data_IF_683452699943
#
_entry.id   IF_683452699943
#
_cell.length_a   1.000
_cell.length_b   1.000
_cell.length_c   1.000
_cell.angle_alpha   90.00
_cell.angle_beta   90.00
_cell.angle_gamma   90.00
#
_symmetry.space_group_name_H-M   'P 1'
#
loop_
_entity.id
_entity.type
_entity.pdbx_description
1 polymer ?
#
# COMPACT_ATOMS: atom_id res chain seq x y z
N UNK A 1 28.26 -0.56 -20.67
CA UNK A 1 27.90 0.72 -20.97
C UNK A 1 26.10 0.20 -21.39
N UNK A 2 25.46 1.48 -20.88
CA UNK A 2 24.16 1.89 -20.81
C UNK A 2 23.15 1.48 -21.77
N UNK A 3 22.31 0.76 -21.20
CA UNK A 3 21.04 0.31 -20.97
C UNK A 3 20.25 1.01 -19.60
N UNK A 4 20.00 2.47 -19.99
CA UNK A 4 18.80 2.93 -18.88
C UNK A 4 17.33 3.15 -19.69
N UNK A 5 16.43 1.97 -18.65
CA UNK A 5 15.11 1.58 -18.83
C UNK A 5 14.64 2.84 -17.86
N UNK A 6 14.61 4.09 -18.68
CA UNK A 6 13.93 4.93 -18.38
C UNK A 6 12.05 4.14 -18.04
N UNK A 7 11.87 4.65 -17.12
CA UNK A 7 10.00 4.82 -17.39
C UNK A 7 9.91 6.15 -17.74
N UNK A 8 9.60 5.90 -19.19
CA UNK A 8 9.40 7.38 -19.78
C UNK A 8 8.16 6.81 -21.00
N UNK A 9 6.99 6.48 -20.30
CA UNK A 9 5.58 6.42 -21.03
C UNK A 9 5.40 7.86 -21.15
N UNK A 10 6.09 9.10 -21.32
CA UNK A 10 5.39 9.78 -21.46
C UNK A 10 4.76 10.48 -23.53
N UNK A 11 3.58 10.40 -23.08
CA UNK A 11 3.52 10.59 -24.69
C UNK A 11 4.02 11.67 -24.94
N UNK A 12 4.77 11.42 -26.42
CA UNK A 12 5.77 12.34 -27.19
C UNK A 12 5.17 13.49 -27.61
N UNK A 13 6.07 14.55 -26.43
CA UNK A 13 5.52 16.21 -26.64
C UNK A 13 5.03 17.31 -26.14
N UNK A 14 4.32 16.69 -24.78
CA UNK A 14 4.51 17.45 -23.36
C UNK A 14 5.57 18.33 -22.47
N UNK A 15 5.76 19.18 -22.67
CA UNK A 15 6.89 19.70 -21.57
C UNK A 15 6.22 19.75 -20.23
N UNK A 16 7.28 19.87 -19.21
CA UNK A 16 6.89 19.67 -18.17
C UNK A 16 6.01 20.84 -17.13
N UNK A 17 6.17 21.97 -18.38
CA UNK A 17 5.41 23.06 -17.67
C UNK A 17 4.00 23.09 -18.29
N UNK A 18 3.87 22.53 -19.61
CA UNK A 18 2.49 22.03 -19.95
C UNK A 18 1.67 21.35 -19.77
N UNK A 19 2.68 20.21 -18.75
CA UNK A 19 1.88 19.53 -17.89
C UNK A 19 1.10 20.24 -16.90
N UNK A 20 1.72 20.62 -16.30
CA UNK A 20 1.70 21.25 -14.96
C UNK A 20 0.80 22.25 -15.27
N UNK A 21 0.25 22.82 -16.47
CA UNK A 21 -0.53 24.08 -16.92
C UNK A 21 -1.77 23.06 -16.44
N UNK A 22 -1.78 21.98 -17.87
CA UNK A 22 -3.00 20.86 -17.96
C UNK A 22 -3.80 20.21 -16.38
N UNK A 23 -2.79 20.31 -15.66
CA UNK A 23 -3.30 19.66 -14.57
C UNK A 23 -3.94 20.64 -13.80
N UNK A 24 -3.46 22.24 -13.69
CA UNK A 24 -4.32 23.41 -12.96
C UNK A 24 -5.91 23.58 -13.84
N UNK A 25 -5.34 23.56 -14.85
CA UNK A 25 -6.93 23.97 -15.96
C UNK A 25 -7.81 22.70 -15.91
N UNK A 26 -7.24 21.67 -15.75
CA UNK A 26 -8.41 20.17 -15.35
C UNK A 26 -8.72 20.59 -14.01
N UNK A 27 -8.16 20.89 -13.09
CA UNK A 27 -8.43 21.41 -11.55
C UNK A 27 -9.63 22.65 -11.20
N UNK A 28 -9.17 23.46 -12.11
CA UNK A 28 -10.12 24.52 -12.55
C UNK A 28 -11.83 23.88 -13.07
N UNK A 29 -11.84 23.05 -14.33
CA UNK A 29 -13.12 22.22 -14.55
C UNK A 29 -13.64 21.45 -13.16
N UNK A 30 -13.17 20.68 -12.66
CA UNK A 30 -13.14 20.08 -11.56
C UNK A 30 -14.04 20.51 -10.27
N UNK A 31 -13.69 22.17 -10.58
CA UNK A 31 -14.30 22.83 -9.59
C UNK A 31 -15.79 23.00 -9.56
N UNK A 32 -15.87 23.11 -11.09
CA UNK A 32 -17.18 23.69 -11.40
C UNK A 32 -18.18 22.03 -11.22
N UNK A 33 -18.35 20.97 -11.62
CA UNK A 33 -18.70 19.32 -11.43
C UNK A 33 -17.57 18.20 -12.00
N UNK A 34 -18.36 17.32 -12.27
CA UNK A 34 -17.64 16.04 -12.89
C UNK A 34 -17.75 16.29 -13.94
N UNK A 35 -16.34 15.64 -14.47
CA UNK A 35 -15.67 16.07 -16.27
C UNK A 35 -16.99 15.02 -17.46
N UNK A 36 -17.14 15.76 -18.33
CA UNK A 36 -17.76 15.28 -19.49
C UNK A 36 -17.11 14.24 -20.30
N UNK A 37 -17.60 13.53 -21.20
CA UNK A 37 -16.85 12.44 -22.05
C UNK A 37 -15.61 13.10 -22.79
N UNK A 38 -15.65 14.12 -23.34
CA UNK A 38 -14.28 14.95 -23.88
C UNK A 38 -13.36 15.26 -22.84
N UNK A 39 -13.73 15.88 -22.06
CA UNK A 39 -12.66 16.05 -20.86
C UNK A 39 -12.21 14.61 -20.14
N UNK A 40 -12.60 13.72 -19.78
CA UNK A 40 -12.43 12.57 -19.63
C UNK A 40 -11.30 11.90 -20.43
N UNK A 41 -11.83 12.14 -21.77
CA UNK A 41 -10.93 11.62 -22.80
C UNK A 41 -9.30 12.77 -22.86
N UNK A 42 -9.62 13.68 -22.32
CA UNK A 42 -8.42 14.63 -22.36
C UNK A 42 -7.64 13.94 -20.97
N UNK A 43 -8.17 14.19 -20.38
CA UNK A 43 -7.36 13.57 -18.83
C UNK A 43 -6.78 12.34 -19.33
N UNK A 44 -7.24 11.09 -19.90
CA UNK A 44 -7.02 10.21 -19.84
C UNK A 44 -5.43 10.12 -20.98
N UNK A 45 -5.62 10.90 -21.90
CA UNK A 45 -4.35 11.16 -22.69
C UNK A 45 -3.15 11.91 -22.00
N UNK A 46 -3.40 12.69 -21.54
CA UNK A 46 -2.47 13.92 -20.46
C UNK A 46 -2.04 12.83 -19.55
N UNK A 47 -2.72 12.23 -19.04
CA UNK A 47 -2.16 11.36 -18.37
C UNK A 47 -2.06 9.80 -18.42
N UNK A 48 -1.72 9.56 -19.84
CA UNK A 48 -1.28 8.39 -20.15
C UNK A 48 -0.11 7.37 -19.93
N UNK A 49 0.70 8.14 -20.16
CA UNK A 49 2.16 8.11 -18.81
C UNK A 49 2.07 7.51 -17.87
N UNK A 50 1.16 7.71 -17.43
CA UNK A 50 0.90 7.83 -15.45
C UNK A 50 0.92 9.35 -14.53
N UNK A 51 0.77 9.15 -13.45
CA UNK A 51 0.80 10.73 -12.70
C UNK A 51 1.69 11.37 -12.50
N UNK A 52 2.24 12.33 -12.92
CA UNK A 52 3.22 13.07 -12.59
C UNK A 52 3.85 13.58 -11.71
N UNK A 53 4.82 13.19 -11.04
CA UNK A 53 5.72 13.48 -9.65
C UNK A 53 5.55 14.91 -9.51
N UNK A 54 6.27 15.12 -7.96
CA UNK A 54 6.37 16.51 -7.59
C UNK A 54 7.38 17.06 -8.37
N UNK A 55 8.72 16.51 -9.01
CA UNK A 55 9.74 16.68 -9.26
C UNK A 55 9.23 17.57 -11.04
N UNK A 56 8.30 16.65 -11.41
CA UNK A 56 8.00 17.14 -12.72
C UNK A 56 7.01 18.59 -12.60
N UNK A 57 5.87 18.54 -12.00
CA UNK A 57 4.81 19.33 -11.93
C UNK A 57 4.52 20.13 -10.63
N UNK A 58 5.57 19.84 -9.50
CA UNK A 58 5.58 20.28 -8.26
C UNK A 58 4.11 20.29 -7.33
N UNK A 59 4.32 20.76 -6.16
CA UNK A 59 3.21 20.16 -5.33
C UNK A 59 2.12 20.41 -5.57
N UNK A 60 1.54 21.69 -5.94
CA UNK A 60 0.69 22.26 -7.05
C UNK A 60 -0.50 21.62 -7.51
N UNK A 61 0.71 20.74 -8.45
CA UNK A 61 0.10 20.02 -9.98
C UNK A 61 -0.25 18.18 -9.08
N UNK A 62 0.83 17.84 -7.90
CA UNK A 62 0.08 16.99 -7.63
C UNK A 62 -1.13 17.41 -6.77
N UNK A 63 -1.25 18.00 -6.01
CA UNK A 63 -2.36 18.55 -5.24
C UNK A 63 -3.78 18.88 -5.81
N UNK A 64 -3.10 18.78 -7.39
CA UNK A 64 -4.09 18.89 -8.08
C UNK A 64 -5.38 17.53 -8.89
N UNK A 65 -3.73 16.61 -8.38
CA UNK A 65 -4.82 15.23 -9.08
C UNK A 65 -6.01 14.49 -8.57
N UNK A 66 -5.82 15.14 -6.83
CA UNK A 66 -6.80 14.71 -5.98
C UNK A 66 -8.65 15.07 -6.43
N UNK A 67 -8.73 16.42 -6.81
CA UNK A 67 -9.72 17.13 -7.71
C UNK A 67 -9.78 16.37 -9.18
N UNK A 68 -8.59 15.92 -10.25
CA UNK A 68 -9.14 15.09 -11.01
C UNK A 68 -9.91 14.52 -11.31
N UNK A 69 -9.29 13.21 -9.56
CA UNK A 69 -9.47 12.02 -9.41
C UNK A 69 -11.27 11.97 -9.64
N UNK A 70 -11.43 13.04 -8.43
CA UNK A 70 -12.75 12.70 -8.14
C UNK A 70 -13.92 13.44 -9.11
N UNK A 71 -13.46 14.26 -10.12
CA UNK A 71 -14.28 14.80 -11.23
C UNK A 71 -13.92 13.67 -12.30
N UNK A 72 -13.57 12.54 -12.53
CA UNK A 72 -13.38 11.24 -12.93
C UNK A 72 -14.03 10.10 -12.87
N UNK A 73 -15.58 10.47 -12.05
CA UNK A 73 -16.15 9.58 -11.21
C UNK A 73 -17.09 8.89 -12.67
N UNK A 74 -17.68 9.90 -13.97
CA UNK A 74 -17.87 8.94 -15.59
C UNK A 74 -17.02 8.11 -15.93
N UNK A 75 -15.87 7.46 -15.58
CA UNK A 75 -15.15 6.60 -15.71
C UNK A 75 -14.33 6.17 -14.49
N UNK A 76 -14.92 4.67 -14.24
CA UNK A 76 -14.74 4.38 -13.39
C UNK A 76 -13.29 3.54 -13.70
N UNK A 77 -13.05 3.01 -14.87
CA UNK A 77 -11.51 2.55 -15.16
C UNK A 77 -10.11 3.54 -14.86
N UNK A 78 -10.75 4.50 -15.65
CA UNK A 78 -9.77 5.89 -15.24
C UNK A 78 -9.31 6.20 -14.00
N UNK A 79 -10.57 6.43 -13.09
CA UNK A 79 -10.17 6.77 -11.91
C UNK A 79 -9.49 5.66 -11.08
N UNK A 80 -9.54 3.98 -10.87
CA UNK A 80 -9.07 3.31 -10.48
C UNK A 80 -7.61 3.18 -11.16
N UNK A 81 -7.32 3.60 -12.30
CA UNK A 81 -6.04 3.88 -12.82
C UNK A 81 -5.34 4.84 -11.96
N UNK A 82 -5.87 6.24 -11.88
CA UNK A 82 -5.58 7.33 -11.28
C UNK A 82 -5.68 6.76 -9.90
N UNK A 83 -5.70 6.15 -9.09
CA UNK A 83 -5.87 5.76 -7.64
C UNK A 83 -4.74 4.59 -7.66
N UNK A 84 -4.60 3.63 -8.18
CA UNK A 84 -3.93 3.15 -8.12
C UNK A 84 -1.98 3.80 -8.27
N UNK A 85 -1.96 4.53 -9.40
CA UNK A 85 -0.73 5.37 -9.75
C UNK A 85 -0.96 6.17 -8.55
N UNK A 86 -1.74 6.68 -7.82
CA UNK A 86 -1.37 7.79 -6.44
C UNK A 86 -0.88 6.70 -5.41
N UNK A 87 -2.02 5.44 -5.39
CA UNK A 87 -1.20 4.48 -4.42
C UNK A 87 0.54 4.02 -4.44
N UNK A 88 0.84 3.65 -5.36
CA UNK A 88 2.30 3.30 -5.81
C UNK A 88 3.22 4.43 -5.45
N UNK A 89 2.86 5.60 -4.85
CA UNK A 89 3.71 6.69 -4.72
C UNK A 89 3.58 7.89 -3.44
N UNK A 90 2.62 6.77 -2.47
CA UNK A 90 2.41 7.02 -1.30
C UNK A 90 3.46 6.79 -0.43
N UNK A 91 3.93 7.90 0.35
CA UNK A 91 5.44 8.04 1.12
C UNK A 91 6.53 8.30 0.23
N UNK A 92 6.52 8.45 -1.13
CA UNK A 92 7.46 9.48 -1.71
C UNK A 92 7.65 11.04 -2.13
N UNK A 93 6.44 11.09 -2.54
CA UNK A 93 5.68 12.30 -3.02
C UNK A 93 4.29 12.60 -2.53
N UNK A 94 3.55 11.49 -2.59
CA UNK A 94 2.02 11.30 -2.30
C UNK A 94 1.90 11.30 -0.80
N UNK A 95 1.52 11.92 0.04
CA UNK A 95 1.36 11.81 1.25
C UNK A 95 -0.13 10.31 1.82
N UNK A 96 0.13 10.23 2.60
CA UNK A 96 -0.53 9.00 3.20
C UNK A 96 -1.91 9.26 3.75
N UNK A 97 -1.89 10.09 4.15
CA UNK A 97 -3.28 10.99 4.47
C UNK A 97 -3.99 11.44 3.85
N UNK A 98 -3.55 12.25 3.03
CA UNK A 98 -3.72 12.63 1.50
C UNK A 98 -4.82 11.83 0.41
N UNK A 99 -3.70 10.85 0.54
CA UNK A 99 -4.39 9.85 -0.37
C UNK A 99 -5.87 8.98 0.20
N UNK A 100 -5.41 8.72 1.63
CA UNK A 100 -6.40 8.25 2.44
C UNK A 100 -7.87 8.84 2.67
N UNK A 101 -7.76 9.89 2.80
CA UNK A 101 -8.73 11.03 2.48
C UNK A 101 -9.27 10.85 0.99
N UNK A 102 -8.76 11.00 -0.43
CA UNK A 102 -8.86 10.87 -1.30
C UNK A 102 -9.71 9.22 -1.84
N UNK A 103 -9.08 8.62 -1.28
CA UNK A 103 -9.83 7.15 -1.57
C UNK A 103 -10.88 7.27 -0.95
N UNK A 104 -11.51 7.06 0.37
CA UNK A 104 -12.64 7.63 0.93
C UNK A 104 -13.42 8.36 0.63
N UNK A 105 -13.01 9.46 -0.28
CA UNK A 105 -14.09 10.68 -1.00
C UNK A 105 -14.77 9.57 -2.36
N UNK A 106 -13.32 9.06 -3.32
CA UNK A 106 -13.95 8.49 -4.11
C UNK A 106 -14.81 7.30 -4.07
N UNK A 107 -14.48 6.29 -2.77
CA UNK A 107 -15.37 5.21 -2.20
C UNK A 107 -16.87 5.77 -2.31
N UNK A 108 -17.30 6.70 -1.45
CA UNK A 108 -18.38 7.39 -0.83
C UNK A 108 -19.26 7.71 -2.29
N UNK A 109 -17.99 8.58 -3.05
CA UNK A 109 -18.41 9.15 -4.48
C UNK A 109 -19.31 8.05 -5.59
N UNK A 110 -19.30 7.14 -5.13
CA UNK A 110 -19.33 5.72 -5.53
C UNK A 110 -20.72 4.83 -4.80
N UNK A 111 -21.09 5.42 -3.53
CA UNK A 111 -22.20 4.61 -2.65
C UNK A 111 -21.39 3.48 -2.47
N UNK A 112 -19.51 3.30 -2.39
CA UNK A 112 -19.02 2.26 -1.49
C UNK A 112 -18.51 2.94 -0.06
N UNK A 113 -18.15 1.58 0.64
CA UNK A 113 -17.92 1.99 2.03
C UNK A 113 -16.73 2.62 1.80
N UNK A 114 -16.11 3.41 2.81
CA UNK A 114 -14.41 3.83 2.83
C UNK A 114 -13.64 3.28 3.67
N UNK A 115 -12.57 3.23 3.35
CA UNK A 115 -11.49 1.95 3.96
C UNK A 115 -10.48 2.43 5.04
N UNK A 116 -10.16 3.97 4.95
CA UNK A 116 -9.54 4.47 5.49
C UNK A 116 -10.00 5.49 7.14
N UNK A 117 -11.03 5.54 6.56
CA UNK A 117 -11.62 6.15 8.09
C UNK A 117 -11.33 7.48 7.90
N UNK A 118 -11.13 8.24 7.14
CA UNK A 118 -10.23 9.57 6.47
C UNK A 118 -11.58 10.52 6.35
N UNK A 119 -12.66 9.66 6.45
CA UNK A 119 -13.88 10.97 6.46
C UNK A 119 -15.03 10.82 7.36
N UNK A 120 -15.06 11.20 8.37
CA UNK A 120 -15.35 10.73 9.71
C UNK A 120 -16.69 11.32 10.01
N UNK A 121 -17.69 10.69 10.14
CA UNK A 121 -19.39 11.38 10.71
C UNK A 121 -18.58 12.24 12.05
N UNK A 122 -19.30 13.49 12.32
CA UNK A 122 -19.88 14.50 13.57
C UNK A 122 -20.69 14.05 14.03
N UNK A 123 -20.96 13.47 15.27
CA UNK A 123 -22.16 12.84 16.23
C UNK A 123 -22.01 13.65 17.45
N UNK A 124 -22.52 14.47 17.67
CA UNK A 124 -23.08 14.57 19.37
C UNK A 124 -21.80 15.16 19.76
N UNK A 125 -21.05 15.83 18.64
CA UNK A 125 -19.75 16.99 18.67
C UNK A 125 -18.75 15.89 18.80
N UNK A 126 -18.44 14.42 18.55
CA UNK A 126 -17.54 13.56 18.35
C UNK A 126 -17.57 12.78 17.13
N UNK A 127 -16.32 12.72 16.43
CA UNK A 127 -15.70 12.54 15.45
C UNK A 127 -15.84 11.00 15.61
N UNK A 128 -16.59 10.27 14.38
CA UNK A 128 -16.94 8.61 14.82
C UNK A 128 -16.23 8.47 13.42
N UNK A 129 -16.28 7.00 13.16
CA UNK A 129 -16.22 5.71 11.95
C UNK A 129 -17.62 6.15 11.50
N UNK A 130 -17.51 6.21 10.25
CA UNK A 130 -18.97 5.87 9.30
C UNK A 130 -19.30 4.60 10.26
N UNK A 131 -20.94 4.87 10.23
CA UNK A 131 -21.86 3.48 10.63
C UNK A 131 -21.40 1.98 10.05
N UNK A 132 -21.02 1.33 10.42
CA UNK A 132 -20.32 0.13 9.75
C UNK A 132 -18.99 -0.17 9.22
N UNK A 133 -18.20 0.72 9.69
CA UNK A 133 -16.54 0.35 9.68
C UNK A 133 -16.21 -0.42 10.94
N UNK A 134 -15.51 -0.75 10.57
CA UNK A 134 -14.61 -1.97 11.41
C UNK A 134 -13.50 -1.11 12.40
N UNK A 135 -13.42 -0.65 13.24
CA UNK A 135 -11.86 0.47 13.53
C UNK A 135 -11.13 -0.79 13.51
N UNK A 136 -10.87 -2.05 13.10
CA UNK A 136 -9.85 -3.07 13.01
C UNK A 136 -9.59 -3.01 11.41
N UNK A 137 -10.55 -3.20 10.81
CA UNK A 137 -10.58 -3.32 9.20
C UNK A 137 -9.99 -1.89 8.38
N UNK A 138 -10.45 -0.73 9.26
CA UNK A 138 -9.57 0.38 8.94
C UNK A 138 -8.23 0.91 9.47
N UNK A 139 -7.77 -0.06 10.40
CA UNK A 139 -6.48 -0.04 10.90
C UNK A 139 -5.56 -1.08 9.90
N UNK A 140 -5.88 -2.13 9.42
CA UNK A 140 -5.35 -2.34 8.65
C UNK A 140 -4.88 -2.31 7.36
N UNK A 141 -5.78 -1.33 6.14
CA UNK A 141 -5.59 -0.85 5.36
C UNK A 141 -4.78 0.52 6.09
N UNK A 142 -4.73 1.05 6.77
CA UNK A 142 -3.96 2.22 7.45
C UNK A 142 -2.92 1.89 7.80
N UNK A 143 -2.46 0.77 8.49
CA UNK A 143 -1.11 0.14 8.70
C UNK A 143 -0.44 0.23 7.17
N UNK A 144 -0.71 -0.22 6.23
CA UNK A 144 -0.22 -0.05 4.81
C UNK A 144 0.12 1.01 4.66
N UNK A 145 -0.32 2.13 4.73
CA UNK A 145 -0.48 3.71 4.47
C UNK A 145 0.74 4.26 5.24
N UNK A 146 0.53 3.65 6.59
CA UNK A 146 1.40 3.37 7.96
C UNK A 146 1.43 4.71 8.42
N UNK A 147 -0.15 5.13 8.52
CA UNK A 147 -0.93 5.89 9.16
C UNK A 147 -0.95 5.17 10.69
N UNK A 148 -0.94 6.08 11.45
CA UNK A 148 -1.45 5.59 12.94
C UNK A 148 -3.19 5.07 13.09
N UNK A 149 -3.16 4.22 14.21
CA UNK A 149 -4.68 3.83 14.21
C UNK A 149 -5.44 4.84 14.31
N UNK A 150 -6.73 4.26 13.92
CA UNK A 150 -7.59 5.97 13.25
C UNK A 150 -8.32 6.52 14.85
N UNK A 151 -8.25 5.55 15.76
CA UNK A 151 -8.68 6.19 17.48
C UNK A 151 -8.12 7.17 17.72
N UNK A 152 -6.46 7.09 17.40
CA UNK A 152 -5.51 8.53 17.73
C UNK A 152 -5.75 9.63 16.78
N UNK A 153 -6.22 9.70 15.71
CA UNK A 153 -6.72 10.41 14.56
C UNK A 153 -7.67 11.23 14.94
N UNK A 154 -8.97 10.48 15.28
CA UNK A 154 -10.15 11.27 15.91
C UNK A 154 -10.21 11.90 16.76
N UNK A 155 -9.78 11.45 17.96
CA UNK A 155 -9.35 11.81 18.90
C UNK A 155 -8.82 13.33 18.61
N UNK A 156 -7.36 12.94 18.16
CA UNK A 156 -6.87 14.29 18.36
C UNK A 156 -7.59 15.01 17.18
N UNK A 157 -8.20 14.67 16.31
CA UNK A 157 -9.44 15.82 15.34
C UNK A 157 -10.75 16.61 16.00
N UNK A 158 -11.00 15.17 16.95
CA UNK A 158 -12.05 16.10 18.42
C UNK A 158 -11.25 16.97 18.97
N UNK A 159 -10.24 16.83 19.82
CA UNK A 159 -9.91 17.72 20.60
C UNK A 159 -9.53 18.81 20.37
N UNK A 160 -9.14 19.15 18.57
CA UNK A 160 -8.72 20.53 17.62
C UNK A 160 -10.94 21.21 17.62
N UNK A 161 -11.24 20.50 17.39
CA UNK A 161 -12.55 20.75 17.43
C UNK A 161 -13.09 21.06 18.68
N UNK A 162 -13.10 20.88 19.76
CA UNK A 162 -13.24 20.68 21.11
C UNK A 162 -12.46 22.42 21.51
N UNK A 163 -11.52 23.02 20.94
CA UNK A 163 -11.31 24.17 21.22
C UNK A 163 -11.14 25.11 20.31
N UNK A 164 -12.12 24.91 19.43
CA UNK A 164 -12.73 25.82 18.43
C UNK A 164 -12.20 25.86 16.90
N UNK A 165 -11.14 24.88 16.89
CA UNK A 165 -10.70 24.94 15.27
C UNK A 165 -11.62 24.66 14.25
N UNK A 166 -12.13 24.71 13.41
CA UNK A 166 -13.05 24.84 12.31
C UNK A 166 -12.88 23.30 11.51
N UNK A 167 -14.37 22.66 11.07
CA UNK A 167 -14.26 21.55 11.03
C UNK A 167 -13.33 21.17 9.52
N UNK A 168 -13.50 22.03 8.97
CA UNK A 168 -12.83 22.12 7.54
C UNK A 168 -11.55 22.45 7.47
N UNK A 169 -11.10 22.78 8.82
CA UNK A 169 -9.57 22.61 8.73
C UNK A 169 -8.74 21.58 9.54
N UNK A 170 -9.97 20.61 10.04
CA UNK A 170 -9.17 19.23 10.78
C UNK A 170 -9.82 18.63 10.08
N UNK A 171 -10.74 18.34 9.27
CA UNK A 171 -11.07 17.20 8.07
C UNK A 171 -10.92 17.63 6.97
N UNK A 172 -10.53 16.82 5.98
CA UNK A 172 -10.74 17.28 4.66
C UNK A 172 -9.04 18.40 4.14
N UNK A 173 -8.30 18.84 4.79
CA UNK A 173 -7.24 19.57 4.92
C UNK A 173 -6.24 18.76 4.17
N UNK A 174 -6.29 17.72 4.26
CA UNK A 174 -4.67 16.79 3.58
C UNK A 174 -4.36 17.00 2.44
N UNK A 175 -3.04 18.03 2.01
CA UNK A 175 -3.05 18.25 0.97
C UNK A 175 -1.81 16.56 0.08
N UNK A 176 -2.37 16.47 -0.69
CA UNK A 176 -1.83 14.96 -1.76
C UNK A 176 -0.63 15.07 -1.83
N UNK A 177 0.37 15.95 -1.86
CA UNK A 177 1.56 16.14 -2.40
C UNK A 177 2.42 16.45 -1.06
N UNK A 178 3.32 15.16 -0.75
CA UNK A 178 4.23 15.56 0.53
C UNK A 178 5.63 15.79 -0.08
N UNK A 179 6.82 16.43 1.10
CA UNK A 179 8.02 16.49 0.07
C UNK A 179 9.18 15.83 1.52
N UNK A 180 8.89 14.18 1.16
CA UNK A 180 9.63 13.67 2.24
C UNK A 180 11.11 13.96 2.06
N UNK A 181 12.28 13.67 3.47
CA UNK A 181 13.72 13.71 3.07
C UNK A 181 14.04 12.89 1.84
N UNK A 182 14.99 13.48 1.08
CA UNK A 182 15.79 12.18 -0.11
C UNK A 182 16.38 10.83 0.75
N UNK A 183 15.65 9.93 0.03
CA UNK A 183 15.95 8.28 0.53
C UNK A 183 17.30 7.98 0.08
N UNK A 184 18.09 7.71 1.37
CA UNK A 184 19.86 7.86 1.09
C UNK A 184 20.56 6.79 0.16
N UNK A 185 19.31 5.58 -0.24
CA UNK A 185 20.07 4.78 -0.87
C UNK A 185 19.64 4.65 -1.93
N UNK A 186 19.16 5.23 -3.20
CA UNK A 186 18.84 5.41 -3.89
C UNK A 186 18.85 4.12 -5.23
N UNK A 187 20.20 3.93 -5.45
CA UNK A 187 20.48 2.16 -5.83
C UNK A 187 20.57 1.18 -5.28
N UNK A 188 20.11 1.33 -4.02
CA UNK A 188 19.19 0.00 -3.21
C UNK A 188 17.41 -0.41 -3.50
N UNK A 189 17.12 0.92 -3.40
CA UNK A 189 16.06 1.26 -3.81
C UNK A 189 15.42 0.89 -5.19
N UNK A 190 15.95 1.42 -6.08
CA UNK A 190 15.90 0.67 -7.39
C UNK A 190 15.91 -0.61 -7.72
N UNK A 191 17.03 -1.44 -6.79
CA UNK A 191 17.36 -3.40 -7.10
C UNK A 191 16.02 -3.50 -6.24
N UNK A 192 15.13 -2.71 -5.46
CA UNK A 192 14.33 -3.42 -4.50
C UNK A 192 12.97 -3.36 -5.60
N UNK A 193 12.91 -2.28 -6.28
CA UNK A 193 11.87 -2.11 -6.95
C UNK A 193 11.86 -2.93 -8.11
N UNK A 194 12.53 -3.18 -8.79
CA UNK A 194 13.14 -4.01 -10.14
C UNK A 194 13.09 -5.80 -9.41
N UNK A 195 13.49 -6.32 -7.99
CA UNK A 195 13.30 -7.49 -7.44
C UNK A 195 11.64 -7.48 -7.52
N UNK A 196 10.90 -6.76 -7.05
CA UNK A 196 9.89 -7.07 -6.78
C UNK A 196 8.92 -6.95 -7.68
N UNK A 197 8.65 -6.22 -8.54
CA UNK A 197 8.25 -6.06 -9.89
C UNK A 197 8.63 -7.38 -10.83
N UNK A 198 9.54 -7.92 -10.78
CA UNK A 198 9.95 -9.62 -11.25
C UNK A 198 9.24 -10.70 -10.25
N UNK A 199 9.26 -10.59 -9.01
CA UNK A 199 8.82 -12.22 -8.30
C UNK A 199 7.48 -11.92 -8.34
N UNK A 200 6.75 -10.63 -8.46
CA UNK A 200 5.40 -10.45 -8.24
C UNK A 200 4.60 -10.91 -9.46
N UNK A 201 5.28 -10.96 -10.82
CA UNK A 201 4.92 -11.04 -11.76
C UNK A 201 5.49 -12.47 -12.11
N UNK A 202 6.48 -12.72 -11.50
CA UNK A 202 6.56 -14.67 -11.81
C UNK A 202 5.21 -14.99 -11.31
N UNK A 203 4.92 -14.38 -9.97
CA UNK A 203 3.69 -15.29 -9.51
C UNK A 203 2.00 -14.95 -10.25
N UNK A 204 1.93 -13.61 -10.30
CA UNK A 204 0.87 -13.76 -11.63
C UNK A 204 0.96 -14.56 -12.28
N UNK A 205 2.06 -14.62 -13.25
CA UNK A 205 1.83 -15.78 -14.35
C UNK A 205 1.46 -16.92 -13.95
N UNK A 206 2.15 -17.29 -12.79
CA UNK A 206 1.88 -18.61 -12.06
C UNK A 206 0.68 -19.17 -12.04
N UNK A 207 -0.27 -17.83 -11.01
CA UNK A 207 -1.37 -17.64 -10.56
C UNK A 207 -2.51 -17.42 -11.80
N UNK A 208 -2.00 -16.99 -12.84
CA UNK A 208 -2.76 -17.12 -14.29
C UNK A 208 -2.96 -18.41 -15.00
N UNK A 209 -1.52 -19.35 -14.76
CA UNK A 209 -1.43 -20.23 -15.22
C UNK A 209 -2.54 -21.44 -14.56
N UNK A 210 -2.50 -21.56 -13.14
CA UNK A 210 -3.44 -22.66 -12.84
C UNK A 210 -3.00 -23.25 -12.19
N UNK A 211 -1.50 -23.23 -12.61
CA UNK A 211 -0.70 -25.05 -12.25
C UNK A 211 -0.06 -25.41 -10.90
N UNK A 212 0.20 -26.49 -10.97
CA UNK A 212 0.94 -26.96 -9.24
C UNK A 212 2.36 -26.64 -9.11
N UNK A 213 2.48 -26.86 -8.02
CA UNK A 213 3.90 -26.64 -7.46
C UNK A 213 5.49 -26.72 -8.11
N UNK A 214 5.13 -28.14 -9.43
CA UNK A 214 6.09 -28.76 -9.74
C UNK A 214 6.11 -28.10 -12.00
N UNK A 215 5.34 -26.83 -11.85
CA UNK A 215 5.06 -26.71 -12.81
C UNK A 215 6.41 -25.68 -13.68
N UNK A 216 6.46 -25.46 -14.67
CA UNK A 216 7.85 -24.24 -15.11
C UNK A 216 7.31 -23.04 -14.63
N UNK A 217 6.22 -22.49 -14.47
CA UNK A 217 5.98 -21.32 -14.01
C UNK A 217 6.21 -20.85 -12.14
N UNK A 218 6.12 -22.41 -11.62
CA UNK A 218 6.30 -22.28 -9.93
C UNK A 218 7.82 -22.11 -10.13
N UNK A 219 8.41 -23.23 -10.79
CA UNK A 219 10.24 -23.10 -11.07
C UNK A 219 10.61 -22.31 -11.05
N UNK A 220 10.55 -21.32 -12.32
CA UNK A 220 10.83 -19.96 -12.03
C UNK A 220 10.83 -18.84 -11.04
N UNK A 221 9.20 -18.84 -10.24
CA UNK A 221 10.10 -18.16 -9.37
C UNK A 221 10.33 -18.88 -8.07
N UNK A 222 10.55 -20.18 -8.17
CA UNK A 222 11.67 -20.36 -6.90
C UNK A 222 13.00 -19.94 -7.33
N UNK A 223 13.28 -20.35 -8.99
CA UNK A 223 14.98 -20.16 -9.53
C UNK A 223 15.43 -18.53 -8.81
N UNK A 224 13.62 -17.65 -8.91
CA UNK A 224 14.19 -16.37 -8.15
C UNK A 224 14.24 -15.67 -7.29
N UNK A 225 13.24 -16.40 -6.04
CA UNK A 225 13.31 -16.86 -4.78
C UNK A 225 14.97 -16.96 -4.41
N UNK A 226 15.50 -18.00 -4.95
CA UNK A 226 16.64 -18.28 -4.41
C UNK A 226 17.75 -17.17 -5.12
N UNK A 227 17.86 -16.66 -5.79
CA UNK A 227 18.61 -15.84 -6.76
C UNK A 227 18.18 -14.18 -5.36
N UNK A 228 16.68 -13.95 -4.96
CA UNK A 228 16.21 -13.07 -3.97
C UNK A 228 17.21 -13.20 -2.37
N UNK A 229 17.49 -14.75 -2.18
CA UNK A 229 18.02 -15.14 -0.94
C UNK A 229 19.48 -14.60 -0.73
N UNK A 230 20.05 -14.65 -1.52
CA UNK A 230 21.28 -14.33 -1.71
C UNK A 230 21.32 -12.99 -1.90
N UNK A 231 20.72 -12.26 -2.26
CA UNK A 231 20.34 -10.65 -2.32
C UNK A 231 20.10 -10.21 -1.22
N UNK A 232 19.27 -10.76 -0.27
CA UNK A 232 18.50 -10.76 0.92
C UNK A 232 19.38 -10.70 2.19
N UNK A 233 20.57 -11.57 2.01
CA UNK A 233 21.68 -11.91 2.75
C UNK A 233 22.63 -10.90 2.68
N UNK A 234 22.80 -10.51 1.36
CA UNK A 234 23.96 -9.53 1.86
C UNK A 234 23.51 -8.58 2.02
N UNK A 235 22.25 -7.72 1.95
CA UNK A 235 21.19 -6.49 2.20
C UNK A 235 21.43 -6.58 3.63
N UNK A 236 21.00 -7.50 4.78
CA UNK A 236 21.04 -7.86 5.94
C UNK A 236 22.27 -7.52 6.81
N UNK A 237 23.23 -8.19 6.00
CA UNK A 237 25.20 -8.28 6.70
C UNK A 237 25.55 -7.03 6.27
N UNK A 238 24.90 -6.00 5.40
CA UNK A 238 26.06 -4.45 5.17
C UNK A 238 24.84 -3.72 5.72
N UNK A 239 23.38 -3.56 5.75
CA UNK A 239 22.62 -2.40 6.13
C UNK A 239 21.68 -3.10 7.51
N UNK A 240 21.40 -4.42 7.65
CA UNK A 240 20.28 -4.78 8.25
C UNK A 240 18.90 -4.75 7.35
N UNK A 241 17.88 -5.19 8.44
CA UNK A 241 16.62 -4.55 7.27
C UNK A 241 16.51 -3.00 6.74
N UNK A 242 16.73 -2.62 5.73
CA UNK A 242 16.47 -1.16 4.90
C UNK A 242 15.10 -0.60 5.59
N UNK A 243 15.76 0.46 6.32
CA UNK A 243 14.83 1.49 6.81
C UNK A 243 13.69 2.39 6.06
N UNK A 244 13.07 3.11 5.92
CA UNK A 244 12.23 4.10 5.31
C UNK A 244 13.15 5.17 4.72
N UNK A 245 13.89 5.87 5.43
CA UNK A 245 15.13 6.51 5.08
C UNK A 245 15.75 6.20 3.91
N UNK A 246 16.39 4.83 3.87
CA UNK A 246 17.25 4.02 2.89
C UNK A 246 16.84 3.48 1.82
N UNK A 247 15.01 3.81 1.81
CA UNK A 247 14.64 2.92 0.87
C UNK A 247 12.96 3.24 0.52
N UNK A 248 13.01 4.35 1.03
CA UNK A 248 11.28 4.39 1.45
C UNK A 248 10.62 3.22 2.03
N UNK A 249 9.41 3.71 2.00
CA UNK A 249 8.32 2.59 2.51
C UNK A 249 8.29 1.57 1.54
N UNK A 250 8.09 1.74 0.22
CA UNK A 250 7.93 0.83 -0.66
C UNK A 250 8.81 -0.24 -0.70
N UNK A 251 10.01 0.36 -0.37
CA UNK A 251 10.99 -0.43 -0.36
C UNK A 251 11.61 -0.80 0.98
N UNK A 252 10.46 -0.67 1.70
CA UNK A 252 10.38 -1.28 2.92
C UNK A 252 9.63 -2.77 2.74
N UNK A 253 8.68 -2.33 1.99
CA UNK A 253 7.66 -3.45 2.11
C UNK A 253 8.06 -4.48 1.08
N UNK A 254 9.18 -3.68 -0.57
CA UNK A 254 9.49 -5.11 -1.35
C UNK A 254 10.75 -5.82 -0.67
N UNK A 255 11.32 -5.13 0.26
CA UNK A 255 12.36 -6.47 0.89
C UNK A 255 12.00 -7.18 1.67
N UNK A 256 10.53 -6.65 2.46
CA UNK A 256 9.95 -7.49 3.53
C UNK A 256 9.34 -9.43 2.53
N UNK A 257 8.96 -8.44 1.24
CA UNK A 257 8.09 -9.73 0.45
C UNK A 257 9.65 -10.53 -0.03
N UNK A 258 10.65 -9.87 -0.58
CA UNK A 258 12.02 -11.04 -0.76
C UNK A 258 12.31 -11.89 0.21
N UNK A 259 12.21 -11.48 1.71
CA UNK A 259 12.50 -11.89 2.89
C UNK A 259 11.67 -13.14 2.83
N UNK A 260 10.48 -12.91 3.30
CA UNK A 260 9.39 -14.16 3.40
C UNK A 260 9.36 -14.87 1.66
N UNK A 261 9.57 -14.74 0.78
CA UNK A 261 10.37 -15.52 -0.02
C UNK A 261 11.33 -16.36 0.04
N UNK A 262 12.04 -15.76 0.95
CA UNK A 262 13.37 -16.52 0.85
C UNK A 262 13.88 -18.36 1.08
N UNK A 263 12.87 -18.53 1.66
CA UNK A 263 12.70 -20.01 2.06
C UNK A 263 13.54 -20.56 2.83
N UNK A 264 14.53 -19.26 3.64
CA UNK A 264 15.32 -19.74 4.69
C UNK A 264 14.76 -19.41 5.92
N UNK A 265 14.44 -20.37 6.78
CA UNK A 265 14.20 -20.06 8.34
C UNK A 265 15.42 -18.89 8.77
N UNK A 266 16.54 -19.51 8.97
CA UNK A 266 17.64 -18.43 9.09
C UNK A 266 17.94 -16.76 8.49
N UNK A 267 17.80 -16.57 7.44
CA UNK A 267 17.42 -15.14 7.01
C UNK A 267 15.78 -14.75 7.50
N UNK A 268 14.84 -15.68 7.70
CA UNK A 268 13.70 -15.16 8.15
C UNK A 268 14.04 -14.48 10.00
N UNK A 269 14.41 -15.34 10.50
CA UNK A 269 14.53 -15.44 11.72
C UNK A 269 15.80 -13.85 11.81
N UNK A 270 16.82 -13.62 11.33
CA UNK A 270 17.62 -12.89 11.11
C UNK A 270 16.81 -11.55 11.13
N UNK A 271 16.18 -11.13 10.15
CA UNK A 271 15.73 -10.25 9.38
C UNK A 271 14.60 -9.79 10.42
N UNK A 272 13.30 -10.64 11.22
CA UNK A 272 12.55 -10.29 12.15
C UNK A 272 13.16 -9.33 13.53
N UNK A 273 14.34 -9.83 13.60
CA UNK A 273 14.61 -8.98 14.83
C UNK A 273 15.53 -7.83 14.30
N UNK A 274 15.91 -7.50 13.10
CA UNK A 274 15.77 -6.27 12.74
C UNK A 274 14.63 -5.57 12.18
N UNK A 275 13.59 -5.99 11.88
CA UNK A 275 12.33 -5.67 11.35
C UNK A 275 11.64 -4.86 12.36
N UNK A 276 11.40 -5.37 14.07
CA UNK A 276 10.97 -5.62 14.81
C UNK A 276 10.36 -3.41 15.30
N UNK A 277 12.07 -2.79 15.06
CA UNK A 277 11.97 -1.60 15.34
C UNK A 277 11.04 -0.47 14.10
N UNK A 278 11.39 -1.16 12.88
CA UNK A 278 10.77 -0.55 11.84
C UNK A 278 8.82 -0.62 12.06
N UNK A 279 8.64 -1.62 12.41
CA UNK A 279 7.17 -2.12 12.70
C UNK A 279 6.63 -1.04 13.60
N UNK A 280 7.38 -1.16 14.64
CA UNK A 280 7.12 -0.11 15.82
C UNK A 280 7.16 1.41 15.61
N UNK A 281 7.72 2.22 14.29
CA UNK A 281 7.85 3.17 13.48
C UNK A 281 6.67 3.40 12.73
N UNK A 282 5.74 2.38 12.57
CA UNK A 282 4.99 2.53 11.54
C UNK A 282 5.62 2.23 9.98
N UNK A 283 7.09 2.29 9.86
CA UNK A 283 7.79 1.91 8.40
C UNK A 283 7.57 0.47 7.87
N UNK A 284 6.85 -0.28 8.80
CA UNK A 284 6.54 -1.50 7.56
C UNK A 284 5.31 -1.65 8.88
N UNK A 285 4.04 -2.78 7.57
CA UNK A 285 2.66 -3.34 8.02
C UNK A 285 2.93 -3.84 9.42
N UNK A 286 2.09 -3.85 10.13
CA UNK A 286 2.02 -4.98 11.36
C UNK A 286 1.70 -6.20 11.07
N UNK A 287 0.70 -6.55 10.33
CA UNK A 287 0.56 -7.88 9.28
C UNK A 287 1.81 -8.57 8.76
N UNK A 288 2.32 -7.63 8.16
CA UNK A 288 3.77 -8.21 7.31
C UNK A 288 4.56 -8.83 8.42
N UNK A 289 5.08 -8.09 9.43
CA UNK A 289 6.03 -8.78 10.15
C UNK A 289 4.89 -9.89 11.65
N UNK A 290 3.47 -9.65 11.45
CA UNK A 290 2.72 -11.40 12.16
C UNK A 290 3.33 -12.16 11.08
N UNK A 291 3.45 -12.48 9.44
CA UNK A 291 3.27 -13.35 8.92
C UNK A 291 4.75 -13.64 8.55
N UNK A 292 5.77 -13.10 8.69
CA UNK A 292 7.19 -13.56 8.84
C UNK A 292 7.04 -14.64 10.12
N UNK A 293 6.25 -14.18 11.37
CA UNK A 293 6.65 -15.03 12.32
C UNK A 293 5.99 -16.14 12.11
N UNK A 294 4.82 -15.77 11.70
CA UNK A 294 4.19 -17.48 11.55
C UNK A 294 4.95 -18.28 10.39
N UNK A 295 5.43 -17.29 9.64
CA UNK A 295 6.43 -18.78 8.42
C UNK A 295 7.43 -19.19 9.01
N UNK A 296 8.21 -18.63 9.94
CA UNK A 296 9.70 -19.07 10.74
C UNK A 296 8.90 -20.26 11.70
N UNK A 297 7.88 -20.09 12.26
CA UNK A 297 7.23 -20.83 13.29
C UNK A 297 6.85 -22.27 12.64
N UNK A 298 6.04 -22.00 11.18
CA UNK A 298 5.82 -23.25 9.88
C UNK A 298 7.03 -24.18 9.75
N UNK A 299 8.25 -23.45 9.43
CA UNK A 299 9.17 -23.87 9.14
C UNK A 299 9.76 -24.66 10.39
N UNK A 300 9.69 -24.11 11.10
CA UNK A 300 10.31 -24.48 12.67
C UNK A 300 9.09 -26.09 13.20
N UNK A 301 8.63 -26.54 12.35
CA UNK A 301 7.17 -27.41 12.87
C UNK A 301 6.46 -26.75 14.18
N UNK A 302 6.54 -25.32 14.67
CA UNK A 302 6.28 -24.72 15.54
C UNK A 302 4.50 -24.13 15.71
N UNK A 303 3.67 -24.32 16.27
CA UNK A 303 2.41 -23.76 16.07
C UNK A 303 2.42 -22.31 16.23
N UNK A 304 1.81 -21.78 14.90
CA UNK A 304 1.68 -20.61 14.52
C UNK A 304 0.74 -19.64 15.60
N UNK A 305 1.77 -18.06 15.47
CA UNK A 305 0.94 -16.94 16.58
C UNK A 305 -0.90 -16.74 16.13
N UNK A 306 -0.34 -16.15 14.89
CA UNK A 306 -1.35 -15.43 14.31
C UNK A 306 -2.03 -16.18 12.76
N UNK A 307 -1.74 -17.50 13.08
CA UNK A 307 -2.67 -18.05 12.10
C UNK A 307 -2.81 -17.57 10.18
N UNK A 308 -1.34 -17.28 9.84
CA UNK A 308 -1.15 -17.08 8.38
C UNK A 308 -0.77 -17.72 7.77
N UNK A 309 -0.27 -18.97 7.85
CA UNK A 309 0.23 -20.17 6.67
C UNK A 309 -1.00 -21.06 6.47
N UNK A 310 -0.98 -21.10 5.87
CA UNK A 310 -2.07 -22.54 5.04
C UNK A 310 -1.28 -23.27 3.53
N UNK A 311 -1.61 -24.55 4.28
CA UNK A 311 -1.44 -25.19 2.83
C UNK A 311 -2.76 -25.85 2.20
N UNK A 312 -2.40 -26.08 0.73
CA UNK A 312 -3.10 -26.61 -0.24
C UNK A 312 -3.28 -27.88 -0.38
N UNK A 313 -4.32 -28.60 -0.01
CA UNK A 313 -3.87 -29.98 -0.25
C UNK A 313 -5.52 -30.76 -0.87
N UNK A 314 -5.64 -31.09 -2.22
CA UNK A 314 -6.53 -31.72 -3.13
C UNK A 314 -7.69 -30.62 -2.96
N UNK A 315 -7.80 -28.77 -2.86
CA UNK A 315 -8.52 -28.03 -3.40
C UNK A 315 -9.14 -27.55 -1.74
N UNK A 316 -8.43 -27.93 -0.92
CA UNK A 316 -9.05 -27.84 0.69
C UNK A 316 -7.57 -26.70 0.87
N UNK A 317 -7.62 -25.62 1.46
CA UNK A 317 -7.19 -24.40 2.65
C UNK A 317 -6.94 -25.27 3.28
N UNK A 318 -6.27 -25.90 3.93
CA UNK A 318 -6.12 -25.81 5.73
C UNK A 318 -4.94 -25.46 6.44
N UNK A 319 -5.08 -24.62 7.61
CA UNK A 319 -4.19 -23.49 8.44
C UNK A 319 -2.99 -24.51 9.16
N UNK A 320 -1.84 -24.54 8.93
CA UNK A 320 -0.93 -24.93 9.92
C UNK A 320 -1.56 -25.06 10.90
N UNK A 321 -0.72 -25.96 12.05
CA UNK A 321 -1.24 -25.56 13.88
C UNK A 321 -1.59 -24.28 14.37
N UNK A 322 -2.15 -24.25 14.91
CA UNK A 322 -2.04 -22.85 15.74
C UNK A 322 -2.38 -22.56 17.34
N UNK A 323 -0.77 -21.77 17.80
CA UNK A 323 -1.39 -21.75 19.46
C UNK A 323 -2.34 -20.98 19.89
N UNK A 324 -3.28 -21.39 20.61
CA UNK A 324 -3.96 -20.71 21.67
C UNK A 324 -5.27 -20.21 20.70
N UNK A 325 -5.95 -20.72 19.74
CA UNK A 325 -7.11 -20.69 18.93
C UNK A 325 -7.62 -19.38 19.82
N UNK A 326 -8.09 -19.65 21.09
CA UNK A 326 -9.33 -19.07 22.00
C UNK A 326 -8.93 -17.33 21.53
N UNK A 327 -7.64 -17.00 22.01
CA UNK A 327 -7.21 -15.78 21.39
C UNK A 327 -6.55 -15.17 20.53
N UNK A 328 -7.04 -15.93 19.52
CA UNK A 328 -6.08 -16.19 18.15
C UNK A 328 -6.87 -14.51 17.46
N UNK A 329 -7.72 -14.01 17.61
CA UNK A 329 -8.21 -12.72 17.10
C UNK A 329 -7.92 -11.91 17.71
N UNK A 330 -7.45 -11.90 19.18
CA UNK A 330 -7.37 -10.52 19.75
C UNK A 330 -6.09 -10.45 19.41
N UNK A 331 -5.08 -11.60 19.05
CA UNK A 331 -3.47 -11.13 18.36
C UNK A 331 -3.40 -10.61 17.09
N UNK A 332 -4.50 -10.86 16.39
CA UNK A 332 -4.78 -10.63 15.00
C UNK A 332 -5.27 -9.32 15.15
N UNK A 333 -6.08 -8.65 15.58
CA UNK A 333 -6.74 -7.75 15.99
C UNK A 333 -5.65 -6.26 15.92
N UNK A 334 -4.70 -6.69 17.54
CA UNK A 334 -3.41 -6.00 17.44
C UNK A 334 -2.23 -5.52 16.50
N UNK A 335 -1.99 -6.59 15.80
CA UNK A 335 -1.41 -6.42 14.16
C UNK A 335 -2.46 -6.29 13.44
N UNK A 336 -3.54 -5.70 13.05
CA UNK A 336 -4.35 -5.13 12.37
C UNK A 336 -4.29 -6.31 11.52
N UNK A 337 -4.99 -7.47 11.61
CA UNK A 337 -5.60 -8.33 10.78
C UNK A 337 -6.95 -8.59 10.98
N UNK A 338 -7.85 -8.98 9.82
CA UNK A 338 -8.91 -9.78 10.15
C UNK A 338 -9.28 -10.99 10.92
N UNK A 339 -10.55 -11.02 11.21
CA UNK A 339 -10.45 -12.28 12.09
C UNK A 339 -10.15 -13.70 11.47
N UNK A 340 -9.46 -14.78 12.04
CA UNK A 340 -9.08 -15.81 11.46
C UNK A 340 -10.03 -16.66 10.64
N UNK A 341 -11.72 -16.45 10.85
CA UNK A 341 -12.28 -17.40 10.18
C UNK A 341 -13.08 -16.57 9.04
N UNK A 342 -12.94 -15.52 9.11
CA UNK A 342 -12.96 -14.40 7.58
C UNK A 342 -12.08 -14.62 6.83
N UNK A 343 -10.49 -14.48 7.32
CA UNK A 343 -9.34 -14.53 6.55
C UNK A 343 -9.10 -16.19 5.51
N UNK A 344 -9.73 -17.17 6.72
CA UNK A 344 -9.51 -18.76 6.14
C UNK A 344 -10.82 -18.80 5.22
N UNK A 345 -12.07 -18.40 5.08
CA UNK A 345 -13.14 -18.27 4.41
C UNK A 345 -12.51 -17.51 2.82
N UNK A 346 -11.87 -16.51 3.21
CA UNK A 346 -11.48 -16.01 2.13
C UNK A 346 -10.21 -16.77 1.27
N UNK A 347 -9.73 -16.88 1.58
CA UNK A 347 -8.79 -18.41 1.12
C UNK A 347 -9.29 -19.54 0.56
N UNK A 348 -10.40 -19.93 0.58
CA UNK A 348 -10.41 -21.22 0.27
C UNK A 348 -11.48 -21.10 -1.01
N UNK A 349 -11.29 -19.83 -1.50
CA UNK A 349 -12.00 -19.80 -3.06
C UNK A 349 -14.12 -19.93 -3.11
N UNK A 350 -14.14 -19.07 -3.75
CA UNK A 350 -15.65 -19.46 -3.94
C UNK A 350 -16.01 -20.41 -4.68
#
# INVERSE_FOLDING_TARGET
MLGALAVSGHAAGITRQDLRDALLAFRAKASVGPFGPEELREVAKVLDGGIPSEGQVGCEGVNALAAIVLASRGDGKLQTRLMDALYERVGDDVDAQGYAELADRVALSSGKKPSYGAVPELKDGVLRLQEGLSEMAVNEERDDLGLAPIAVGLRAASDLISVGVPYDQVIGGAALCQRPPPITHPDLRRSLDERYARDQKLREAWDEAGTGADSAEAKAADADDARNAVFVADVLKKYGFPDAQMVGRKGVMAFYILVQHSHSPELIREALGMARPLMLRGEMARHDYALMVDRLRMYQGKEQIYGSQVSENGGKVEPYPIQDRASLDRRREIMGMEPFDAYLSSMQGN
#
